data_IF_803588950435
#
_entry.id   IF_803588950435
#
_cell.length_a   1.000
_cell.length_b   1.000
_cell.length_c   1.000
_cell.angle_alpha   90.00
_cell.angle_beta   90.00
_cell.angle_gamma   90.00
#
_symmetry.space_group_name_H-M   'P 1'
#
loop_
_entity.id
_entity.type
_entity.pdbx_description
1 polymer ?
#
# COMPACT_ATOMS: atom_id res chain seq x y z
N UNK A 1 -60.44 -15.43 79.52
CA UNK A 1 -60.14 -16.75 79.01
C UNK A 1 -60.38 -16.53 77.73
N UNK A 2 -59.55 -17.48 76.77
CA UNK A 2 -59.20 -18.29 75.45
C UNK A 2 -59.45 -16.87 74.62
N UNK A 3 -58.15 -16.99 73.97
CA UNK A 3 -57.54 -16.43 72.86
C UNK A 3 -58.14 -17.08 71.65
N UNK A 4 -58.27 -16.17 70.64
CA UNK A 4 -58.35 -16.62 69.15
C UNK A 4 -57.11 -15.60 68.60
N UNK A 5 -56.17 -17.00 68.00
CA UNK A 5 -55.32 -16.99 66.83
C UNK A 5 -56.17 -16.64 65.73
N UNK A 6 -56.21 -15.64 64.53
CA UNK A 6 -56.41 -15.29 63.71
C UNK A 6 -55.00 -15.38 62.20
N UNK A 7 -54.56 -16.30 61.71
CA UNK A 7 -53.31 -16.45 60.85
C UNK A 7 -53.41 -15.81 59.71
N UNK A 8 -52.97 -14.56 59.15
CA UNK A 8 -52.40 -13.56 58.14
C UNK A 8 -52.11 -14.32 57.14
N UNK A 9 -52.45 -14.67 56.33
CA UNK A 9 -51.38 -15.08 54.96
C UNK A 9 -51.17 -14.37 54.02
N UNK A 10 -50.02 -13.96 53.89
CA UNK A 10 -48.96 -12.95 53.16
C UNK A 10 -48.90 -13.68 52.11
N UNK A 11 -49.25 -13.01 50.89
CA UNK A 11 -49.13 -13.40 49.47
C UNK A 11 -48.02 -12.47 48.86
N UNK A 12 -46.89 -12.69 49.14
CA UNK A 12 -45.32 -12.41 48.70
C UNK A 12 -45.73 -12.12 46.76
N UNK A 13 -46.03 -11.25 46.41
CA UNK A 13 -46.29 -11.04 44.58
C UNK A 13 -44.74 -10.86 44.24
N UNK A 14 -43.65 -11.95 44.03
CA UNK A 14 -42.96 -11.52 43.28
C UNK A 14 -42.65 -11.12 41.83
N UNK A 15 -42.18 -9.95 41.65
CA UNK A 15 -42.41 -9.04 40.61
C UNK A 15 -40.92 -9.29 40.20
N UNK A 16 -40.81 -9.70 38.75
CA UNK A 16 -39.69 -10.64 38.22
C UNK A 16 -40.06 -9.30 37.16
N UNK A 17 -38.86 -8.25 37.67
CA UNK A 17 -37.77 -7.41 37.20
C UNK A 17 -37.24 -7.86 35.96
N UNK A 18 -37.77 -7.72 34.48
CA UNK A 18 -37.30 -7.90 33.48
C UNK A 18 -36.27 -6.84 33.24
N UNK A 19 -35.11 -6.73 33.67
CA UNK A 19 -34.47 -6.38 33.00
C UNK A 19 -33.58 -6.28 31.31
N UNK A 20 -34.77 -5.71 30.43
CA UNK A 20 -34.75 -5.23 29.24
C UNK A 20 -33.09 -4.87 28.82
N UNK A 21 -32.14 -5.84 29.17
CA UNK A 21 -30.44 -4.85 28.00
C UNK A 21 -30.91 -4.04 27.18
N UNK A 22 -31.28 -2.57 27.18
CA UNK A 22 -30.74 -2.42 25.80
C UNK A 22 -29.12 -2.51 25.78
N UNK A 23 -28.73 -3.35 24.87
CA UNK A 23 -27.39 -2.99 24.37
C UNK A 23 -26.88 -1.98 23.58
N UNK A 24 -26.59 -0.98 24.74
CA UNK A 24 -25.65 -0.02 23.85
C UNK A 24 -24.79 -0.21 22.32
N UNK A 25 -24.96 0.91 21.87
CA UNK A 25 -23.66 0.79 20.55
C UNK A 25 -22.97 0.00 20.47
N UNK A 26 -22.35 -1.25 20.32
CA UNK A 26 -21.25 -1.95 20.82
C UNK A 26 -20.07 -0.86 19.97
N UNK A 27 -19.30 -0.65 20.78
CA UNK A 27 -17.92 0.35 19.91
C UNK A 27 -17.51 -0.70 19.30
N UNK A 28 -17.00 0.08 18.28
CA UNK A 28 -15.99 -0.37 16.68
C UNK A 28 -15.00 -1.43 17.18
N UNK A 29 -15.04 -2.86 16.71
CA UNK A 29 -13.67 -3.27 16.53
C UNK A 29 -12.71 -2.54 16.06
N UNK A 30 -11.82 -2.19 16.54
CA UNK A 30 -10.48 -2.13 16.25
C UNK A 30 -9.77 -2.84 15.70
N UNK A 31 -8.66 -3.04 14.72
CA UNK A 31 -7.66 -3.26 13.99
C UNK A 31 -6.59 -3.29 14.89
N UNK A 32 -5.30 -4.16 14.91
CA UNK A 32 -4.63 -4.62 16.12
C UNK A 32 -3.27 -3.14 15.71
N UNK A 33 -3.60 -2.17 14.80
CA UNK A 33 -3.02 -0.79 14.43
C UNK A 33 -4.39 0.37 15.30
N UNK A 34 -4.87 -0.10 15.84
CA UNK A 34 -5.96 0.79 16.05
C UNK A 34 -7.00 1.49 14.98
N UNK A 35 -6.69 0.91 13.97
CA UNK A 35 -8.17 1.53 12.52
C UNK A 35 -9.72 1.43 13.16
N UNK A 36 -10.09 1.89 12.61
CA UNK A 36 -11.46 1.39 12.66
C UNK A 36 -12.17 1.39 11.37
N UNK A 37 -12.43 0.25 11.22
CA UNK A 37 -12.83 -0.18 9.84
C UNK A 37 -14.32 0.47 8.70
N UNK A 38 -15.30 1.21 9.85
CA UNK A 38 -16.25 1.70 9.12
C UNK A 38 -15.60 2.74 8.72
N UNK A 39 -14.47 3.66 8.75
CA UNK A 39 -13.98 4.52 8.51
C UNK A 39 -13.72 4.30 7.03
N UNK A 40 -13.85 3.25 6.21
CA UNK A 40 -13.12 2.63 5.10
C UNK A 40 -14.63 2.26 4.32
N UNK A 41 -15.50 1.89 5.18
CA UNK A 41 -16.88 1.01 4.05
C UNK A 41 -17.21 2.63 3.96
N UNK A 42 -17.70 2.68 2.24
CA UNK A 42 -18.23 3.70 1.61
C UNK A 42 -18.33 3.05 -0.02
N UNK A 43 -19.26 3.81 -0.59
CA UNK A 43 -18.94 3.95 -2.15
C UNK A 43 -18.01 5.10 -2.81
N UNK A 44 -17.17 4.83 -3.65
CA UNK A 44 -16.51 5.21 -4.99
C UNK A 44 -17.11 5.17 -6.26
N UNK A 45 -17.77 5.83 -6.88
CA UNK A 45 -17.83 5.86 -7.87
C UNK A 45 -18.55 4.73 -8.28
N UNK A 46 -19.46 4.53 -7.30
CA UNK A 46 -20.87 3.24 -7.40
C UNK A 46 -20.16 2.15 -6.54
N UNK A 47 -18.99 2.24 -6.85
CA UNK A 47 -18.33 0.81 -6.36
C UNK A 47 -17.84 0.85 -4.79
N UNK A 48 -18.30 -0.25 -4.03
CA UNK A 48 -17.99 -0.63 -2.53
C UNK A 48 -16.38 -0.67 -2.07
N UNK A 49 -16.31 0.39 -1.40
CA UNK A 49 -14.81 0.47 -0.86
C UNK A 49 -14.87 0.27 0.50
N UNK A 50 -13.80 -0.85 0.68
CA UNK A 50 -14.10 -1.41 2.55
C UNK A 50 -12.40 -1.63 2.72
N UNK A 51 -11.69 -1.87 4.17
CA UNK A 51 -11.01 -2.23 4.86
C UNK A 51 -10.82 -3.74 4.64
N UNK A 52 -10.33 -4.42 4.46
CA UNK A 52 -9.56 -6.30 4.77
C UNK A 52 -8.68 -6.15 5.76
N UNK A 53 -8.29 -6.78 7.06
CA UNK A 53 -7.55 -7.70 7.43
C UNK A 53 -7.08 -9.15 7.45
N UNK A 54 -5.91 -9.13 7.15
CA UNK A 54 -5.40 -10.49 6.94
C UNK A 54 -4.07 -10.67 8.36
N UNK A 55 -4.38 -11.58 8.98
CA UNK A 55 -4.29 -12.39 10.02
C UNK A 55 -3.22 -13.67 9.82
N UNK A 56 -1.61 -14.14 10.46
CA UNK A 56 -0.89 -15.56 10.46
C UNK A 56 -1.25 -15.40 11.49
N UNK A 57 -0.84 -16.80 12.16
CA UNK A 57 -0.62 -17.45 13.45
C UNK A 57 0.19 -16.81 13.96
N UNK A 58 1.34 -16.31 13.86
CA UNK A 58 2.14 -15.80 14.77
C UNK A 58 1.86 -14.31 15.63
N UNK A 59 0.91 -13.58 14.53
CA UNK A 59 -0.15 -12.57 15.35
C UNK A 59 0.54 -11.58 14.12
N UNK A 60 1.22 -11.72 13.43
CA UNK A 60 1.56 -10.45 12.08
C UNK A 60 -0.23 -9.86 11.49
N UNK A 61 -0.26 -9.07 11.70
CA UNK A 61 -1.55 -8.20 10.55
C UNK A 61 -1.00 -6.94 9.68
N UNK A 62 -1.75 -6.90 8.57
CA UNK A 62 -1.98 -6.17 7.94
C UNK A 62 -3.55 -5.74 7.32
N UNK A 63 -3.20 -4.41 7.09
CA UNK A 63 -5.00 -3.96 6.86
C UNK A 63 -4.98 -3.39 5.46
N UNK A 64 -5.59 -3.84 4.24
CA UNK A 64 -5.10 -3.36 3.20
C UNK A 64 -6.92 -2.69 2.90
N UNK A 65 -6.99 -1.61 2.01
CA UNK A 65 -8.28 -1.05 1.23
C UNK A 65 -8.19 -1.43 0.24
N UNK A 66 -9.52 -1.96 -0.45
CA UNK A 66 -9.45 -2.23 -2.66
C UNK A 66 -9.64 -0.84 -2.88
N UNK A 67 -9.98 0.43 -1.95
CA UNK A 67 -9.28 1.64 -2.70
C UNK A 67 -7.74 1.50 -3.34
N UNK A 68 -7.87 1.48 -4.26
CA UNK A 68 -5.94 1.70 -5.05
C UNK A 68 -5.42 0.49 -4.62
N UNK A 69 -5.98 -1.16 -4.23
CA UNK A 69 -5.21 -1.85 -3.61
C UNK A 69 -4.37 -1.64 -2.14
N UNK A 70 -4.46 -0.81 -1.39
CA UNK A 70 -3.41 0.08 -0.91
C UNK A 70 -3.46 -0.77 0.32
N UNK A 71 -2.07 -1.00 1.16
CA UNK A 71 -1.00 -1.82 2.15
C UNK A 71 -1.68 -0.43 3.52
N UNK A 72 -2.47 0.07 4.23
CA UNK A 72 -3.04 0.85 5.34
C UNK A 72 -2.13 0.57 6.57
N UNK A 73 -2.18 -0.72 6.90
CA UNK A 73 -1.15 -0.86 7.97
C UNK A 73 -0.32 -2.37 7.66
N UNK A 74 0.69 -2.20 8.17
CA UNK A 74 1.13 -3.64 8.44
C UNK A 74 1.83 -4.12 9.79
N UNK A 75 1.28 -4.79 10.99
CA UNK A 75 1.87 -4.91 12.26
C UNK A 75 2.69 -5.97 12.13
N UNK A 76 4.09 -5.54 12.75
CA UNK A 76 4.61 -6.56 12.93
C UNK A 76 5.30 -6.66 14.38
N UNK A 77 5.46 -8.20 14.62
CA UNK A 77 6.22 -8.27 15.85
C UNK A 77 7.74 -7.51 16.08
N UNK A 78 8.03 -6.73 17.12
CA UNK A 78 9.76 -6.15 17.09
C UNK A 78 10.43 -7.82 17.56
N UNK A 79 11.43 -7.32 18.00
CA UNK A 79 12.58 -8.40 19.18
C UNK A 79 12.12 -8.62 20.87
N UNK A 80 11.38 -8.20 20.97
CA UNK A 80 10.66 -8.08 22.22
C UNK A 80 8.74 -8.63 22.10
N UNK A 81 8.41 -8.81 20.84
CA UNK A 81 7.22 -9.68 20.64
C UNK A 81 6.22 -8.34 20.73
N UNK A 82 6.42 -7.02 20.61
CA UNK A 82 5.68 -6.02 20.44
C UNK A 82 5.21 -6.07 19.57
N UNK A 83 4.02 -5.71 18.48
CA UNK A 83 3.50 -5.12 17.56
C UNK A 83 3.75 -3.89 17.24
N UNK A 84 4.57 -3.32 16.26
CA UNK A 84 4.42 -2.23 15.82
C UNK A 84 4.43 -1.92 13.86
N UNK A 85 3.43 -0.62 13.98
CA UNK A 85 3.22 -0.57 12.57
C UNK A 85 4.50 0.33 11.54
N UNK A 86 5.00 -0.77 10.69
CA UNK A 86 6.03 -0.15 9.82
C UNK A 86 5.65 0.34 8.65
N UNK A 87 4.28 0.59 8.45
CA UNK A 87 4.18 1.54 6.78
C UNK A 87 3.21 2.52 7.53
N UNK A 88 3.76 3.67 6.51
CA UNK A 88 2.71 5.33 6.81
C UNK A 88 1.61 4.26 5.82
N UNK A 89 0.29 4.97 6.84
CA UNK A 89 -0.98 5.19 5.97
C UNK A 89 -1.61 6.20 6.44
N UNK A 90 -3.11 6.16 5.88
CA UNK A 90 -3.93 7.28 6.74
C UNK A 90 -5.20 6.29 7.25
N UNK A 91 -5.72 7.64 8.37
CA UNK A 91 -6.72 6.50 9.26
C UNK A 91 -7.99 6.23 8.78
N UNK A 92 -8.49 6.78 7.56
CA UNK A 92 -9.70 6.81 6.65
C UNK A 92 -9.82 6.65 5.61
N UNK A 93 -10.73 6.28 4.79
CA UNK A 93 -10.67 6.64 3.30
C UNK A 93 -11.08 8.05 2.64
N UNK A 94 -11.37 8.99 3.23
CA UNK A 94 -11.69 9.81 2.69
C UNK A 94 -9.94 11.18 2.68
N UNK A 95 -9.27 10.66 3.59
CA UNK A 95 -7.74 10.97 3.05
C UNK A 95 -6.96 10.70 1.72
N UNK A 96 -7.61 9.37 1.67
CA UNK A 96 -7.01 8.69 0.41
C UNK A 96 -7.66 9.12 -1.22
N UNK A 97 -8.88 9.73 -0.40
CA UNK A 97 -9.36 10.03 -1.91
C UNK A 97 -9.47 11.47 -2.16
N UNK A 98 -8.99 11.89 -1.50
CA UNK A 98 -8.27 13.47 -1.25
C UNK A 98 -6.88 13.76 -2.10
N UNK A 99 -6.83 13.49 -2.99
CA UNK A 99 -5.69 13.93 -3.42
C UNK A 99 -4.88 15.12 -3.88
N UNK A 100 -5.72 15.92 -3.75
CA UNK A 100 -5.49 17.23 -2.98
C UNK A 100 -5.12 17.64 -2.24
N UNK A 101 -5.45 17.17 -0.98
CA UNK A 101 -5.08 17.88 0.22
C UNK A 101 -4.22 16.90 1.23
N UNK A 102 -4.09 15.61 0.56
CA UNK A 102 -3.33 14.24 1.05
C UNK A 102 -2.71 13.38 0.30
N UNK A 103 -2.16 14.19 -1.41
CA UNK A 103 -2.21 13.81 -2.49
C UNK A 103 -0.25 12.75 -1.94
N UNK A 104 -0.81 11.56 -1.68
CA UNK A 104 0.17 10.62 -1.25
C UNK A 104 -0.43 8.95 -2.19
N UNK A 105 0.47 8.43 -2.62
CA UNK A 105 0.25 6.94 -2.86
C UNK A 105 0.66 5.98 -1.94
N UNK A 106 0.56 6.31 -0.63
CA UNK A 106 1.27 5.33 0.24
C UNK A 106 0.53 4.23 -0.09
N UNK A 107 1.17 3.02 0.24
CA UNK A 107 0.58 1.71 0.26
C UNK A 107 -0.03 1.19 -0.94
N UNK A 108 -0.09 1.83 -2.23
CA UNK A 108 -1.05 1.64 -3.44
C UNK A 108 -0.13 0.80 -4.07
N UNK A 109 -1.05 0.14 -5.00
CA UNK A 109 -0.89 -0.64 -5.78
C UNK A 109 -0.96 0.37 -7.31
N UNK A 110 0.22 0.43 -7.69
CA UNK A 110 0.47 1.30 -8.99
C UNK A 110 0.24 0.57 -10.37
N UNK A 111 -0.72 0.94 -11.28
CA UNK A 111 -0.73 0.74 -12.75
C UNK A 111 -1.92 1.80 -13.31
N UNK A 112 -1.31 1.73 -14.96
CA UNK A 112 -0.97 0.77 -15.45
C UNK A 112 0.52 1.02 -15.86
N UNK A 113 1.13 1.52 -15.56
CA UNK A 113 2.70 2.09 -15.55
C UNK A 113 3.40 2.77 -14.38
N UNK A 114 3.85 2.02 -13.51
CA UNK A 114 4.80 2.72 -12.37
C UNK A 114 5.63 3.36 -12.40
N UNK A 115 6.07 4.74 -11.70
CA UNK A 115 7.18 5.73 -12.39
C UNK A 115 6.57 6.34 -13.64
N UNK A 116 7.81 7.01 -14.15
CA UNK A 116 7.54 7.98 -15.27
C UNK A 116 7.36 7.62 -16.59
N UNK A 117 6.56 7.89 -17.44
CA UNK A 117 7.16 7.50 -19.12
C UNK A 117 7.36 8.91 -19.87
N UNK A 118 8.17 9.05 -20.17
CA UNK A 118 9.15 10.19 -20.68
C UNK A 118 8.15 10.95 -21.97
N UNK A 119 7.58 12.43 -21.36
CA UNK A 119 6.85 13.19 -22.32
C UNK A 119 5.20 12.32 -22.65
N UNK A 120 5.00 11.31 -21.52
CA UNK A 120 4.08 10.66 -22.00
C UNK A 120 4.23 10.22 -23.44
N UNK A 121 5.12 9.43 -23.44
CA UNK A 121 4.78 9.03 -25.09
C UNK A 121 5.77 7.68 -24.81
N UNK A 122 5.13 6.61 -25.68
CA UNK A 122 5.55 5.94 -25.98
C UNK A 122 5.07 5.03 -27.10
N UNK A 123 6.02 4.26 -28.33
CA UNK A 123 5.63 3.36 -29.25
C UNK A 123 4.99 1.98 -28.83
N UNK A 124 4.05 1.45 -30.19
CA UNK A 124 4.10 0.17 -30.12
C UNK A 124 4.06 0.22 -32.21
N UNK A 125 4.89 -0.72 -32.58
CA UNK A 125 5.46 -0.71 -33.74
C UNK A 125 5.58 0.61 -34.11
N UNK A 126 4.82 1.08 -35.38
CA UNK A 126 4.85 3.03 -36.01
C UNK A 126 4.03 3.44 -34.89
N UNK A 127 3.29 3.24 -34.32
CA UNK A 127 2.38 3.98 -33.52
C UNK A 127 3.01 5.18 -32.61
N UNK A 128 2.79 5.57 -31.87
CA UNK A 128 2.83 6.89 -31.42
C UNK A 128 2.15 7.10 -30.27
N UNK A 129 1.79 6.39 -28.95
CA UNK A 129 0.90 6.17 -28.18
C UNK A 129 1.35 7.43 -27.13
N UNK A 130 0.41 8.48 -26.86
CA UNK A 130 0.16 10.07 -26.44
C UNK A 130 -0.74 9.76 -24.90
N UNK A 131 0.06 9.80 -23.79
CA UNK A 131 -0.58 9.51 -22.30
C UNK A 131 -1.18 11.20 -21.97
N UNK A 132 -1.68 11.22 -20.92
CA UNK A 132 -1.78 12.37 -20.18
C UNK A 132 -0.61 13.16 -19.37
N UNK A 133 0.38 14.25 -18.86
CA UNK A 133 0.99 14.42 -18.84
C UNK A 133 0.46 14.97 -17.07
N UNK A 134 0.84 14.62 -16.24
CA UNK A 134 0.51 14.73 -15.08
C UNK A 134 1.92 15.23 -13.86
N UNK A 135 2.67 15.33 -14.57
CA UNK A 135 4.09 15.20 -13.24
C UNK A 135 5.41 15.85 -14.47
N UNK A 136 5.44 16.90 -14.18
CA UNK A 136 6.57 17.67 -14.86
C UNK A 136 6.94 17.26 -16.17
N UNK A 137 5.92 17.28 -17.04
CA UNK A 137 5.53 16.99 -18.52
C UNK A 137 5.82 15.70 -18.85
N UNK A 138 6.10 14.91 -17.38
CA UNK A 138 5.61 13.35 -18.06
C UNK A 138 4.38 12.48 -17.63
N UNK A 139 4.05 11.21 -17.90
CA UNK A 139 3.21 10.13 -17.62
C UNK A 139 3.25 9.92 -16.39
N UNK A 140 3.01 10.25 -14.86
CA UNK A 140 3.90 9.77 -13.75
C UNK A 140 2.18 8.35 -13.45
N UNK A 141 2.98 7.10 -13.17
CA UNK A 141 2.25 6.34 -12.39
C UNK A 141 0.44 5.72 -13.23
N UNK A 142 0.48 5.99 -14.65
CA UNK A 142 -0.36 5.24 -14.92
C UNK A 142 -1.39 6.89 -15.38
N UNK A 143 -1.19 7.80 -15.04
CA UNK A 143 -1.40 9.27 -15.16
C UNK A 143 -2.26 9.56 -14.83
N UNK A 144 -3.02 11.05 -14.71
CA UNK A 144 -4.03 11.19 -13.28
C UNK A 144 -5.33 10.64 -13.08
N UNK A 145 -5.71 9.61 -13.45
CA UNK A 145 -6.46 8.59 -12.94
C UNK A 145 -6.41 6.85 -12.66
N UNK A 146 -4.69 6.69 -12.16
CA UNK A 146 -4.33 5.79 -12.05
C UNK A 146 -4.94 4.72 -11.30
N UNK A 147 -4.35 3.63 -11.42
CA UNK A 147 -4.77 2.57 -10.75
C UNK A 147 -4.91 2.87 -8.92
N UNK A 148 -4.58 3.33 -8.35
CA UNK A 148 -4.16 3.99 -6.97
C UNK A 148 -5.39 5.01 -6.99
N UNK A 149 -6.51 5.37 -7.70
CA UNK A 149 -7.54 6.24 -7.27
C UNK A 149 -8.62 5.19 -8.04
N UNK A 150 -8.50 3.81 -8.14
CA UNK A 150 -9.76 2.75 -8.54
C UNK A 150 -9.88 2.28 -7.69
N UNK A 151 -11.09 1.76 -7.69
CA UNK A 151 -11.86 0.72 -6.63
C UNK A 151 -11.40 -0.70 -7.07
N UNK A 152 -10.70 -1.73 -6.40
CA UNK A 152 -10.78 -2.93 -6.92
C UNK A 152 -11.88 -3.54 -6.47
N UNK A 153 -12.32 -4.73 -6.73
CA UNK A 153 -13.05 -6.06 -6.60
C UNK A 153 -12.40 -6.30 -5.73
N UNK A 154 -12.65 -7.11 -4.48
CA UNK A 154 -11.75 -7.50 -3.18
C UNK A 154 -12.61 -9.23 -2.71
N UNK A 155 -11.75 -9.86 -2.97
CA UNK A 155 -12.22 -11.22 -2.60
C UNK A 155 -11.03 -11.70 -1.43
N UNK A 156 -11.78 -12.03 0.05
CA UNK A 156 -11.00 -12.26 1.29
C UNK A 156 -11.26 -13.84 0.77
N UNK A 157 -10.06 -14.36 0.91
CA UNK A 157 -9.63 -16.18 0.07
C UNK A 157 -10.00 -16.96 1.69
N UNK A 158 -9.49 -16.40 2.46
CA UNK A 158 -8.68 -16.90 3.88
C UNK A 158 -8.86 -15.72 4.77
N UNK A 159 -7.96 -16.14 5.87
CA UNK A 159 -7.80 -15.04 7.03
C UNK A 159 -6.34 -14.32 7.09
N UNK A 160 -5.98 -14.77 5.89
CA UNK A 160 -3.90 -14.57 5.50
C UNK A 160 -4.03 -14.15 3.66
N UNK A 161 -5.01 -14.24 3.32
CA UNK A 161 -5.16 -14.24 1.41
C UNK A 161 -6.02 -13.20 1.23
N UNK A 162 -6.03 -12.27 0.80
CA UNK A 162 -7.06 -11.52 -0.12
C UNK A 162 -6.33 -11.05 -1.87
N UNK A 163 -7.15 -11.20 -2.67
CA UNK A 163 -7.35 -11.00 -3.88
C UNK A 163 -8.03 -9.65 -4.32
N UNK A 164 -7.67 -9.28 -4.83
CA UNK A 164 -8.17 -7.66 -5.36
C UNK A 164 -7.65 -7.71 -7.02
N UNK A 165 -9.15 -7.75 -7.94
CA UNK A 165 -9.05 -7.40 -9.15
C UNK A 165 -9.55 -6.25 -9.95
N UNK A 166 -8.62 -5.92 -10.80
CA UNK A 166 -9.03 -4.07 -11.51
C UNK A 166 -9.00 -4.05 -12.78
N UNK A 167 -10.59 -3.83 -13.70
CA UNK A 167 -10.21 -3.91 -15.20
C UNK A 167 -10.19 -2.64 -15.37
N UNK A 168 -8.96 -2.08 -16.17
CA UNK A 168 -8.53 -1.42 -16.62
C UNK A 168 -8.94 -0.90 -18.17
N UNK A 169 -9.94 -0.58 -18.80
CA UNK A 169 -10.67 -0.38 -20.18
C UNK A 169 -9.78 -0.01 -20.87
N UNK A 170 -9.97 -0.45 -22.58
CA UNK A 170 -8.88 0.31 -23.34
C UNK A 170 -9.63 1.87 -23.57
N UNK A 171 -8.10 2.62 -24.00
CA UNK A 171 -8.41 3.96 -23.52
C UNK A 171 -7.82 4.47 -22.32
N UNK A 172 -7.83 3.47 -21.41
CA UNK A 172 -7.71 4.10 -19.56
C UNK A 172 -6.54 5.26 -19.76
N UNK A 173 -6.55 6.26 -19.51
CA UNK A 173 -5.38 7.59 -20.14
C UNK A 173 -4.64 7.01 -20.89
N UNK A 174 -5.29 7.16 -22.21
CA UNK A 174 -4.62 6.52 -23.68
C UNK A 174 -4.26 5.44 -23.53
N UNK A 175 -3.68 4.97 -22.45
CA UNK A 175 -2.86 3.32 -22.74
C UNK A 175 -3.98 2.51 -23.38
N UNK A 176 -3.75 1.77 -24.67
CA UNK A 176 -4.08 0.97 -25.44
C UNK A 176 -4.34 -0.53 -24.60
N UNK A 177 -5.46 -1.50 -25.06
CA UNK A 177 -5.84 -2.69 -24.32
C UNK A 177 -6.51 -2.56 -23.01
N UNK A 178 -7.60 -3.68 -23.17
CA UNK A 178 -8.32 -3.75 -21.84
C UNK A 178 -7.27 -4.31 -21.35
N UNK A 179 -7.04 -4.16 -19.68
CA UNK A 179 -6.39 -4.71 -18.81
C UNK A 179 -6.90 -5.45 -17.08
N UNK A 180 -6.80 -6.86 -17.17
CA UNK A 180 -7.29 -7.29 -15.99
C UNK A 180 -5.83 -7.60 -15.13
N UNK A 181 -6.23 -6.21 -14.40
CA UNK A 181 -5.04 -6.69 -13.41
C UNK A 181 -5.88 -7.23 -11.89
N UNK A 182 -4.65 -8.60 -11.30
CA UNK A 182 -4.71 -9.41 -10.22
C UNK A 182 -3.32 -8.87 -9.34
N UNK A 183 -3.96 -8.14 -8.25
CA UNK A 183 -2.79 -8.33 -7.02
C UNK A 183 -3.48 -9.17 -5.82
N UNK A 184 -2.49 -10.35 -5.18
CA UNK A 184 -3.10 -10.77 -4.73
C UNK A 184 -1.96 -10.93 -3.14
N UNK A 185 -2.06 -10.53 -1.96
CA UNK A 185 -1.71 -10.08 -0.73
C UNK A 185 -1.79 -11.25 0.16
N UNK A 186 -1.02 -12.21 0.42
CA UNK A 186 -0.66 -12.84 1.26
C UNK A 186 0.59 -12.58 2.55
N UNK A 187 -0.41 -13.01 3.96
CA UNK A 187 0.78 -12.60 4.95
C UNK A 187 1.26 -14.18 5.51
N UNK A 188 1.86 -14.69 5.49
CA UNK A 188 2.62 -15.97 5.10
C UNK A 188 3.07 -16.54 6.78
N UNK A 189 3.11 -17.61 6.79
CA UNK A 189 3.07 -18.50 8.50
C UNK A 189 4.52 -17.93 8.59
N UNK A 190 5.76 -17.47 8.00
CA UNK A 190 7.05 -16.83 8.16
C UNK A 190 7.22 -15.43 8.18
N UNK A 191 6.28 -14.87 8.69
CA UNK A 191 5.88 -13.03 8.89
C UNK A 191 6.54 -12.39 7.70
N UNK A 192 6.04 -13.03 6.33
CA UNK A 192 6.27 -12.32 5.63
C UNK A 192 5.00 -11.72 4.79
N UNK A 193 4.69 -10.29 4.27
CA UNK A 193 3.68 -9.89 3.21
C UNK A 193 4.13 -10.19 1.78
N UNK A 194 3.69 -11.14 1.21
CA UNK A 194 3.57 -11.85 -0.04
C UNK A 194 2.78 -11.11 -0.67
N UNK A 195 3.55 -10.18 -2.37
CA UNK A 195 2.46 -9.29 -2.96
C UNK A 195 2.68 -10.12 -4.45
N UNK A 196 1.90 -10.70 -4.77
CA UNK A 196 1.74 -11.54 -6.52
C UNK A 196 0.90 -10.83 -7.52
N UNK A 197 1.70 -9.83 -8.33
CA UNK A 197 0.96 -9.29 -9.23
C UNK A 197 0.86 -9.64 -10.73
N UNK A 198 -0.28 -9.99 -11.32
CA UNK A 198 -0.31 -10.56 -12.47
C UNK A 198 -1.28 -9.47 -13.31
N UNK A 199 -1.37 -9.45 -14.52
CA UNK A 199 -1.93 -8.88 -15.81
C UNK A 199 -2.34 -9.68 -17.19
N UNK A 200 -3.63 -9.15 -17.01
CA UNK A 200 -3.56 -9.98 -18.75
C UNK A 200 -4.68 -8.71 -19.64
N UNK A 201 -4.38 -8.70 -20.86
CA UNK A 201 -4.28 -7.94 -21.78
C UNK A 201 -4.93 -8.95 -23.32
N UNK A 202 -6.30 -7.94 -23.65
CA UNK A 202 -6.71 -7.58 -25.10
C UNK A 202 -5.76 -7.44 -26.29
N UNK A 203 -4.89 -6.83 -26.12
CA UNK A 203 -4.40 -6.28 -27.51
C UNK A 203 -2.70 -6.35 -26.33
N UNK A 204 -2.02 -5.37 -27.47
CA UNK A 204 -0.80 -5.20 -27.28
C UNK A 204 -0.85 -4.08 -26.64
N UNK A 205 -0.05 -4.26 -25.50
CA UNK A 205 0.25 -2.66 -24.46
C UNK A 205 1.06 -2.77 -23.71
N UNK A 206 1.49 -1.79 -22.81
CA UNK A 206 2.41 -2.29 -21.60
C UNK A 206 2.19 -1.68 -20.33
N UNK A 207 2.45 -3.02 -19.46
CA UNK A 207 2.25 -2.98 -18.06
C UNK A 207 3.63 -3.19 -17.50
N UNK A 208 2.72 -2.06 -16.14
CA UNK A 208 4.48 -2.21 -15.18
C UNK A 208 3.79 -1.68 -13.48
N UNK A 209 3.74 -3.07 -12.79
CA UNK A 209 2.86 -2.67 -11.31
C UNK A 209 3.85 -3.00 -10.76
N UNK A 210 3.86 -2.04 -9.44
CA UNK A 210 4.35 -1.93 -8.15
C UNK A 210 3.66 -1.84 -7.04
N UNK A 211 3.62 -1.97 -5.87
CA UNK A 211 3.00 -1.35 -4.69
C UNK A 211 4.27 -0.30 -4.14
N UNK A 212 3.45 0.81 -3.56
CA UNK A 212 3.83 2.24 -2.82
C UNK A 212 3.64 1.98 -1.81
N UNK A 213 4.02 0.85 -0.95
CA UNK A 213 4.26 1.18 0.75
C UNK A 213 5.66 1.90 1.21
N UNK A 214 5.32 2.55 2.07
CA UNK A 214 6.73 3.54 2.63
C UNK A 214 6.66 2.76 4.17
N UNK A 215 7.92 2.21 4.03
CA UNK A 215 8.63 1.57 5.20
C UNK A 215 8.91 2.52 6.71
N UNK A 216 8.97 2.32 7.82
CA UNK A 216 9.62 3.15 8.83
C UNK A 216 9.70 1.89 9.73
N UNK A 217 10.63 1.34 10.28
CA UNK A 217 10.70 0.42 11.10
C UNK A 217 11.09 1.20 12.28
N UNK A 218 10.72 2.33 12.75
CA UNK A 218 10.78 3.05 14.29
C UNK A 218 9.23 2.71 14.53
N UNK A 219 8.34 2.13 13.78
CA UNK A 219 6.78 1.97 14.50
C UNK A 219 6.08 3.07 15.14
N UNK A 220 6.86 4.58 14.61
CA UNK A 220 6.15 5.82 15.16
C UNK A 220 6.52 6.86 13.77
N UNK A 221 5.14 7.25 13.08
CA UNK A 221 5.55 8.06 11.85
C UNK A 221 6.08 9.46 12.32
N UNK A 222 6.04 9.55 13.57
CA UNK A 222 6.82 10.88 13.66
C UNK A 222 8.07 11.13 14.19
N UNK A 223 8.65 9.96 13.94
CA UNK A 223 10.28 9.52 13.93
C UNK A 223 10.74 9.23 12.58
N UNK A 224 11.99 10.01 11.91
CA UNK A 224 12.32 9.89 10.66
C UNK A 224 13.13 8.69 10.83
N UNK A 225 12.69 8.05 9.27
CA UNK A 225 13.27 6.81 8.99
C UNK A 225 14.79 6.91 8.35
N UNK A 226 15.48 7.99 8.97
CA UNK A 226 16.58 8.02 8.46
C UNK A 226 17.95 7.43 9.28
N UNK A 227 17.53 6.68 10.08
CA UNK A 227 18.80 6.23 11.00
C UNK A 227 18.69 4.43 10.62
N UNK A 228 17.27 4.24 10.23
CA UNK A 228 17.40 3.16 9.60
C UNK A 228 18.74 1.99 8.19
N UNK A 229 19.39 1.30 9.23
CA UNK A 229 20.19 0.80 8.32
C UNK A 229 19.91 0.10 7.18
N UNK A 230 20.47 0.44 5.70
CA UNK A 230 19.62 -0.32 4.59
C UNK A 230 21.06 -1.43 4.01
N UNK A 231 20.42 -2.52 3.29
CA UNK A 231 21.03 -3.12 2.36
C UNK A 231 20.25 -3.42 1.15
N UNK A 232 20.95 -3.18 0.05
CA UNK A 232 20.70 -3.41 -1.47
C UNK A 232 21.48 -4.26 -2.28
N UNK A 233 21.26 -5.60 -2.38
CA UNK A 233 22.11 -5.98 -3.34
C UNK A 233 21.93 -5.64 -5.07
N UNK A 234 22.65 -4.84 -5.21
CA UNK A 234 22.83 -4.22 -6.39
C UNK A 234 23.84 -3.36 -7.05
N UNK A 235 24.61 -3.78 -8.30
CA UNK A 235 25.73 -2.76 -8.54
C UNK A 235 25.47 -1.75 -9.33
N UNK A 236 24.48 -1.58 -10.28
CA UNK A 236 23.57 -0.59 -10.63
C UNK A 236 22.75 0.10 -9.62
N UNK A 237 22.19 1.47 -10.67
CA UNK A 237 21.41 2.30 -10.26
C UNK A 237 20.68 2.95 -11.65
N UNK A 238 19.46 3.61 -11.78
CA UNK A 238 19.12 4.43 -12.73
C UNK A 238 19.27 5.78 -12.61
N UNK A 239 19.96 6.62 -12.99
CA UNK A 239 20.06 8.57 -12.66
C UNK A 239 18.67 8.61 -13.29
N UNK A 240 18.30 9.60 -12.35
CA UNK A 240 17.37 10.81 -12.36
C UNK A 240 18.10 12.37 -12.91
N UNK A 241 17.23 12.40 -13.52
CA UNK A 241 17.71 14.28 -14.25
C UNK A 241 16.54 15.15 -13.22
N UNK A 242 16.67 16.12 -12.86
CA UNK A 242 15.78 17.47 -11.82
C UNK A 242 14.00 17.16 -12.18
N UNK A 243 13.65 16.16 -13.08
CA UNK A 243 12.25 15.66 -13.52
C UNK A 243 11.90 14.60 -12.71
N UNK A 244 12.74 13.99 -12.12
CA UNK A 244 12.87 12.84 -11.62
C UNK A 244 12.47 11.67 -12.58
N UNK A 245 13.06 12.15 -13.73
CA UNK A 245 12.96 11.15 -15.27
C UNK A 245 14.05 10.54 -15.54
N UNK A 246 14.35 9.33 -15.04
CA UNK A 246 15.19 8.45 -15.44
C UNK A 246 15.99 8.74 -16.99
N UNK A 247 17.25 8.84 -16.96
CA UNK A 247 18.41 9.28 -18.00
C UNK A 247 18.31 8.59 -19.32
N UNK A 248 18.04 7.12 -18.73
CA UNK A 248 17.98 5.98 -19.74
C UNK A 248 19.92 5.29 -19.23
N UNK A 249 20.64 5.93 -18.81
CA UNK A 249 22.07 5.77 -17.55
C UNK A 249 21.36 4.23 -16.92
N UNK A 250 22.89 3.59 -17.18
CA UNK A 250 22.75 2.32 -16.08
C UNK A 250 23.67 2.77 -15.67
N UNK A 251 24.04 3.37 -14.10
CA UNK A 251 25.54 4.26 -13.32
C UNK A 251 26.32 2.53 -12.55
N UNK A 252 27.32 2.44 -11.94
CA UNK A 252 27.72 1.65 -11.19
C UNK A 252 27.53 2.20 -9.75
N UNK A 253 27.11 1.90 -9.05
CA UNK A 253 26.79 2.38 -7.50
C UNK A 253 28.23 3.02 -6.51
N UNK A 254 29.40 1.61 -6.94
CA UNK A 254 30.88 2.16 -6.69
C UNK A 254 31.12 3.25 -6.52
N UNK A 255 31.48 4.19 -5.06
CA UNK A 255 31.55 5.60 -4.45
C UNK A 255 31.02 6.47 -4.64
N UNK A 256 29.58 5.95 -5.21
CA UNK A 256 28.48 7.33 -4.97
C UNK A 256 27.64 6.87 -3.64
N UNK A 257 26.67 7.57 -3.51
CA UNK A 257 25.67 7.36 -2.46
C UNK A 257 24.44 7.02 -2.36
N UNK A 258 24.49 6.14 -3.68
CA UNK A 258 23.91 5.29 -3.98
C UNK A 258 24.64 3.55 -3.65
N UNK A 259 25.51 3.41 -3.39
CA UNK A 259 25.99 2.09 -2.56
C UNK A 259 25.87 1.33 -1.29
N UNK A 260 24.44 0.78 -1.13
CA UNK A 260 24.08 0.03 -0.26
C UNK A 260 24.57 -1.28 -0.08
N UNK A 261 25.67 -1.51 -0.82
CA UNK A 261 25.74 -3.34 -1.12
C UNK A 261 26.55 -3.46 0.56
N UNK A 262 27.35 -2.47 1.41
CA UNK A 262 27.40 -3.07 2.63
C UNK A 262 26.29 -1.88 3.37
N UNK A 263 25.99 -2.30 4.43
CA UNK A 263 24.92 -1.71 5.25
C UNK A 263 25.21 -1.01 5.79
N UNK A 264 24.41 -0.27 6.32
CA UNK A 264 24.55 1.34 7.19
C UNK A 264 23.30 2.44 6.78
N UNK A 265 23.34 3.40 7.49
CA UNK A 265 22.23 4.12 7.87
C UNK A 265 22.15 5.00 6.78
N UNK A 266 21.05 5.46 6.12
CA UNK A 266 20.15 6.03 5.03
C UNK A 266 20.79 6.91 5.04
N UNK A 267 20.67 8.09 5.76
CA UNK A 267 21.44 9.54 6.69
C UNK A 267 23.06 9.57 6.07
N UNK A 268 23.55 8.66 6.14
CA UNK A 268 24.92 8.76 5.80
C UNK A 268 25.30 9.02 4.57
N UNK A 269 24.74 8.71 3.71
CA UNK A 269 24.49 8.62 2.32
C UNK A 269 23.87 9.39 2.03
N UNK A 270 22.77 10.51 2.21
CA UNK A 270 22.20 11.58 2.20
C UNK A 270 23.15 12.73 2.28
N UNK A 271 24.15 12.51 3.64
CA UNK A 271 24.72 13.95 3.76
C UNK A 271 26.01 13.91 2.33
N UNK A 272 26.48 12.96 1.72
CA UNK A 272 27.29 12.76 0.35
C UNK A 272 26.57 14.25 -0.48
N UNK A 273 27.58 15.05 -0.76
CA UNK A 273 27.34 16.49 -1.54
C UNK A 273 27.50 15.74 -3.28
N UNK A 274 25.89 14.83 -3.87
CA UNK A 274 25.65 14.47 -4.96
C UNK A 274 24.83 14.66 -5.44
N UNK A 275 24.96 15.02 -6.58
CA UNK A 275 23.95 15.90 -7.44
C UNK A 275 23.00 15.02 -7.94
N UNK A 276 22.33 13.44 -7.82
CA UNK A 276 21.74 12.88 -7.55
C UNK A 276 20.81 12.58 -6.36
N UNK A 277 21.33 12.61 -5.30
CA UNK A 277 20.75 13.24 -4.25
C UNK A 277 20.26 14.35 -4.10
N UNK A 278 20.54 15.29 -4.91
CA UNK A 278 19.61 16.68 -5.10
C UNK A 278 18.16 16.16 -5.91
N UNK A 279 18.60 15.59 -7.16
CA UNK A 279 17.31 15.56 -8.14
C UNK A 279 16.82 14.73 -7.40
N UNK A 280 16.84 13.82 -6.88
CA UNK A 280 15.86 12.84 -6.06
C UNK A 280 15.42 13.43 -5.00
N UNK A 281 15.78 14.64 -4.10
CA UNK A 281 15.65 15.39 -2.93
C UNK A 281 15.83 14.37 -2.25
N UNK A 282 16.91 13.41 -2.12
CA UNK A 282 17.10 12.49 -1.46
C UNK A 282 17.14 11.27 -2.13
N UNK A 283 16.38 9.95 -1.77
CA UNK A 283 16.52 9.23 -2.38
C UNK A 283 15.25 8.78 -3.67
N UNK A 284 14.81 8.91 -4.67
CA UNK A 284 14.28 8.73 -5.65
C UNK A 284 14.28 7.90 -6.58
N UNK A 285 14.98 6.88 -6.37
CA UNK A 285 16.19 5.96 -7.48
C UNK A 285 16.25 4.65 -7.58
N UNK A 286 15.78 4.25 -8.51
CA UNK A 286 15.63 2.07 -8.98
C UNK A 286 17.41 1.91 -8.70
N UNK A 287 17.13 0.94 -7.98
CA UNK A 287 18.37 -0.15 -7.88
C UNK A 287 18.10 -1.56 -9.07
N UNK A 288 18.86 -1.42 -9.80
CA UNK A 288 19.25 -3.13 -10.31
C UNK A 288 19.91 -4.13 -9.37
N UNK A 289 18.83 -5.18 -9.21
CA UNK A 289 19.05 -5.61 -8.28
C UNK A 289 19.96 -6.93 -9.17
N UNK A 290 21.15 -7.66 -8.53
CA UNK A 290 21.57 -8.97 -9.03
C UNK A 290 21.04 -9.77 -8.58
N UNK A 291 21.04 -11.19 -9.78
CA UNK A 291 19.90 -12.52 -9.76
C UNK A 291 18.42 -12.04 -10.10
N UNK A 292 18.08 -10.81 -10.26
CA UNK A 292 16.66 -10.40 -10.91
C UNK A 292 16.74 -11.13 -12.15
N UNK A 293 15.93 -12.35 -12.68
CA UNK A 293 16.55 -12.64 -13.59
C UNK A 293 15.22 -11.69 -14.70
N UNK A 294 15.73 -11.26 -15.45
CA UNK A 294 15.08 -10.59 -17.06
C UNK A 294 13.74 -11.40 -17.29
N UNK A 295 12.89 -11.22 -16.89
CA UNK A 295 11.73 -12.40 -17.76
C UNK A 295 11.34 -11.43 -18.81
N UNK A 296 11.65 -11.86 -20.02
CA UNK A 296 11.70 -11.37 -21.13
C UNK A 296 10.89 -9.74 -21.06
N UNK A 297 11.47 -9.16 -21.88
CA UNK A 297 10.54 -7.86 -21.85
C UNK A 297 10.64 -7.15 -20.18
N UNK A 298 11.48 -6.40 -20.15
CA UNK A 298 11.45 -5.22 -18.74
C UNK A 298 10.70 -5.45 -17.76
N UNK A 299 11.05 -6.32 -16.83
CA UNK A 299 10.79 -5.81 -15.62
C UNK A 299 11.69 -6.11 -14.39
N UNK A 300 12.31 -5.06 -14.49
CA UNK A 300 13.38 -5.01 -13.19
C UNK A 300 12.85 -4.83 -12.57
N UNK A 301 13.00 -5.45 -10.87
CA UNK A 301 12.22 -5.33 -9.56
C UNK A 301 13.32 -4.42 -8.95
N UNK A 302 12.84 -3.08 -9.64
CA UNK A 302 13.00 -2.06 -8.86
C UNK A 302 12.73 -1.44 -7.03
N UNK A 303 13.75 -1.59 -6.23
CA UNK A 303 13.27 -0.86 -5.20
C UNK A 303 13.40 0.41 -5.26
N UNK A 304 12.09 1.26 -5.00
CA UNK A 304 11.92 2.76 -4.69
C UNK A 304 12.08 2.65 -3.39
N UNK A 305 13.10 4.06 -3.42
CA UNK A 305 13.10 4.19 -1.79
C UNK A 305 13.02 6.36 -2.23
N UNK A 306 11.28 6.31 -2.03
CA UNK A 306 11.00 7.39 -1.47
C UNK A 306 11.24 8.23 -0.24
N UNK A 307 12.23 8.91 0.75
CA UNK A 307 12.56 9.28 1.37
C UNK A 307 11.92 10.50 1.89
#
# INVERSE_FOLDING_TARGET
MKALKGTMLGMCAAFALLFAACGGPKEPQLTASGLNPAKFDTIVNGDSVRLYTLKNANGMEACITNFGGRVVSLMVPDRNDSLIDVVLGYDNIAQYADAENFGSDFGASIGRYANRIKNGQFRIGEDTIQLPRNNFGHCLHGGPTGWQYKVYKGEQVDDQTLKLTLVSPDGDNNFPGTVTATVTYTLTADNALDIKMEAETDQITIVNMTNHSYFNLNGDPTQPAMDMELYINADNFTPVDPTFMPTGEIRDVTGTPMDFRTPHAIQDSLRMDDEQVKYGNGFDHNWIQIGARPLGIVGGVGIFLAL
#
